data_IF_852384630945
#
_entry.id   IF_852384630945
#
_cell.length_a   1.000
_cell.length_b   1.000
_cell.length_c   1.000
_cell.angle_alpha   90.00
_cell.angle_beta   90.00
_cell.angle_gamma   90.00
#
_symmetry.space_group_name_H-M   'P 1'
#
loop_
_entity.id
_entity.type
_entity.pdbx_description
1 polymer ?
#
# COMPACT_ATOMS: atom_id res chain seq x y z
N UNK A 1 25.37 23.44 -12.06
CA UNK A 1 24.77 24.59 -10.91
C UNK A 1 25.45 24.58 -9.41
N UNK A 2 25.81 25.48 -9.06
CA UNK A 2 26.71 25.50 -7.62
C UNK A 2 26.04 24.88 -6.98
N UNK A 3 26.89 24.75 -5.72
CA UNK A 3 26.25 23.70 -4.60
C UNK A 3 25.58 24.46 -3.89
N UNK A 4 26.12 25.63 -3.51
CA UNK A 4 25.15 26.89 -3.24
C UNK A 4 23.61 27.17 -3.87
N UNK A 5 23.43 27.33 -4.88
CA UNK A 5 22.01 27.39 -5.63
C UNK A 5 21.56 26.23 -5.51
N UNK A 6 21.50 24.73 -5.07
CA UNK A 6 20.98 23.45 -4.87
C UNK A 6 21.12 23.62 -3.52
N UNK A 7 21.87 24.32 -2.72
CA UNK A 7 21.36 23.95 -1.05
C UNK A 7 20.21 24.93 -0.85
N UNK A 8 19.91 26.39 -1.99
CA UNK A 8 19.18 27.71 -1.32
C UNK A 8 18.33 27.10 -2.35
N UNK A 9 17.76 26.07 -3.33
CA UNK A 9 16.67 25.66 -3.61
C UNK A 9 15.78 24.61 -2.75
N UNK A 10 16.47 23.37 -2.74
CA UNK A 10 16.26 22.42 -1.71
C UNK A 10 16.07 23.53 -0.32
N UNK A 11 16.46 24.52 0.56
CA UNK A 11 16.30 25.36 1.35
C UNK A 11 14.46 25.74 0.98
N UNK A 12 14.32 26.22 0.51
CA UNK A 12 13.05 26.42 -0.35
C UNK A 12 11.72 25.33 -0.51
N UNK A 13 12.04 24.45 -1.43
CA UNK A 13 11.61 23.65 -1.33
C UNK A 13 11.18 22.50 0.02
N UNK A 14 12.27 22.13 0.93
CA UNK A 14 11.59 21.93 2.11
C UNK A 14 11.02 22.73 3.26
N UNK A 15 10.60 24.17 2.64
CA UNK A 15 9.78 24.65 3.68
C UNK A 15 7.93 24.58 3.26
N UNK A 16 7.72 23.46 1.90
CA UNK A 16 6.34 23.38 2.13
C UNK A 16 5.81 22.16 2.92
N UNK A 17 4.40 22.45 3.21
CA UNK A 17 3.20 21.69 3.65
C UNK A 17 3.19 20.45 2.42
N UNK A 18 3.05 19.68 2.85
CA UNK A 18 2.80 18.50 1.85
C UNK A 18 1.21 17.90 2.28
N UNK A 19 0.95 17.50 0.79
CA UNK A 19 -0.05 16.51 1.37
C UNK A 19 0.39 15.33 0.42
N UNK A 20 0.03 14.21 0.57
CA UNK A 20 0.53 13.01 0.40
C UNK A 20 -0.23 12.45 -0.49
N UNK A 21 -0.12 12.18 -1.62
CA UNK A 21 -1.52 12.23 -2.70
C UNK A 21 -1.52 10.57 -3.14
N UNK A 22 -0.44 9.43 -2.14
CA UNK A 22 -0.99 7.98 -2.34
C UNK A 22 -0.11 7.65 -1.45
N UNK A 23 -1.21 6.93 0.01
CA UNK A 23 -0.20 5.83 0.60
C UNK A 23 -0.82 4.56 1.17
N UNK A 24 0.06 3.52 2.02
CA UNK A 24 -0.59 2.55 2.40
C UNK A 24 -0.79 2.64 3.92
N UNK A 25 -0.95 3.96 4.25
CA UNK A 25 -0.87 3.83 5.72
C UNK A 25 -2.52 3.35 6.67
N UNK A 26 -2.04 2.42 7.94
CA UNK A 26 -3.29 2.29 8.61
C UNK A 26 -3.81 3.39 9.67
N UNK A 27 -4.98 4.06 9.08
CA UNK A 27 -5.24 5.18 9.43
C UNK A 27 -6.02 5.60 11.09
N UNK A 28 -5.77 3.61 11.79
CA UNK A 28 -5.88 3.80 13.07
C UNK A 28 -4.99 3.52 14.19
N UNK A 29 -3.64 3.20 13.24
CA UNK A 29 -2.45 3.09 13.56
C UNK A 29 -0.93 3.08 12.94
N UNK A 30 -1.30 4.71 12.91
CA UNK A 30 -0.56 5.49 11.56
C UNK A 30 1.14 5.27 11.26
N UNK A 31 1.73 4.95 13.19
CA UNK A 31 2.73 5.54 12.86
C UNK A 31 3.68 3.93 13.91
N UNK A 32 5.12 3.60 13.65
CA UNK A 32 5.55 2.83 14.11
C UNK A 32 5.73 2.60 15.53
N UNK A 33 5.97 1.79 16.01
CA UNK A 33 5.89 1.36 17.42
C UNK A 33 7.53 1.04 18.01
N UNK A 34 8.07 0.41 17.04
CA UNK A 34 9.47 -0.33 17.35
C UNK A 34 10.07 -0.09 15.96
N UNK A 35 11.68 -0.24 15.50
CA UNK A 35 12.24 -0.20 14.82
C UNK A 35 11.87 -1.66 14.25
N UNK A 36 11.51 -2.24 14.67
CA UNK A 36 10.23 -3.75 14.06
C UNK A 36 9.89 -3.17 12.78
N UNK A 37 9.16 -2.45 12.92
CA UNK A 37 7.90 -2.00 12.03
C UNK A 37 8.12 -1.00 10.81
N UNK A 38 9.97 -0.53 11.28
CA UNK A 38 10.60 0.13 10.01
C UNK A 38 11.31 -0.93 8.98
N UNK A 39 12.50 -1.62 10.01
CA UNK A 39 13.31 -2.46 9.47
C UNK A 39 12.60 -3.99 9.07
N UNK A 40 11.94 -4.63 9.48
CA UNK A 40 11.02 -5.29 9.12
C UNK A 40 9.90 -5.04 8.04
N UNK A 41 9.93 -3.87 7.43
CA UNK A 41 9.32 -3.56 6.30
C UNK A 41 10.00 -4.16 5.14
N UNK A 42 9.20 -4.51 3.74
CA UNK A 42 9.47 -5.14 2.63
C UNK A 42 10.98 -4.59 1.83
N UNK A 43 11.17 -3.01 1.86
CA UNK A 43 12.26 -2.20 1.21
C UNK A 43 13.45 -3.02 1.68
N UNK A 44 13.70 -3.27 3.26
CA UNK A 44 14.62 -4.03 3.81
C UNK A 44 15.18 -5.07 4.50
N UNK A 45 13.74 -5.94 4.49
CA UNK A 45 13.80 -7.24 4.49
C UNK A 45 14.39 -7.94 3.37
N UNK A 46 13.70 -7.50 2.29
CA UNK A 46 14.04 -7.89 0.53
C UNK A 46 15.62 -7.72 0.37
N UNK A 47 16.13 -6.69 0.56
CA UNK A 47 17.05 -6.92 0.50
C UNK A 47 18.38 -7.25 1.48
N UNK A 48 17.72 -7.59 2.11
CA UNK A 48 18.81 -8.37 3.70
C UNK A 48 18.68 -9.94 2.90
N UNK A 49 17.26 -10.30 2.50
CA UNK A 49 17.47 -11.88 1.95
C UNK A 49 18.06 -11.71 0.72
N UNK A 50 18.08 -10.49 -0.45
CA UNK A 50 18.59 -11.07 -1.20
C UNK A 50 20.33 -10.36 -1.27
N UNK A 51 20.73 -10.12 -0.27
CA UNK A 51 22.36 -10.44 0.31
C UNK A 51 22.65 -11.65 1.07
N UNK A 52 21.42 -12.66 1.08
CA UNK A 52 21.64 -13.91 1.59
C UNK A 52 21.46 -14.40 2.74
N UNK A 53 20.23 -13.33 3.65
CA UNK A 53 19.66 -13.74 4.69
C UNK A 53 18.74 -14.57 4.57
N UNK A 54 18.00 -15.76 5.22
CA UNK A 54 17.04 -16.44 4.82
C UNK A 54 15.97 -15.91 5.26
N UNK A 55 15.00 -16.70 4.34
CA UNK A 55 13.71 -15.83 4.51
C UNK A 55 13.33 -16.09 6.00
N UNK A 56 12.93 -17.51 6.10
CA UNK A 56 13.14 -18.62 7.55
C UNK A 56 13.75 -17.85 8.77
N UNK A 57 15.09 -16.98 8.23
CA UNK A 57 15.04 -16.48 9.67
C UNK A 57 14.81 -14.86 10.08
N UNK A 58 14.23 -14.13 8.45
CA UNK A 58 13.65 -13.15 8.61
C UNK A 58 12.03 -13.02 9.13
N UNK A 59 11.52 -14.42 8.80
CA UNK A 59 9.80 -14.39 9.62
C UNK A 59 9.77 -15.53 10.35
N UNK A 60 10.90 -15.71 10.83
CA UNK A 60 10.30 -16.81 11.72
C UNK A 60 9.25 -16.79 12.96
N UNK A 61 8.09 -17.94 12.94
CA UNK A 61 6.81 -17.16 13.34
C UNK A 61 7.37 -16.57 15.06
N UNK A 62 6.66 -15.97 15.34
CA UNK A 62 7.05 -15.65 17.02
C UNK A 62 8.30 -14.71 17.22
N UNK A 63 8.68 -14.65 16.16
CA UNK A 63 10.12 -14.12 16.90
C UNK A 63 9.85 -12.75 17.56
N UNK A 64 11.04 -12.27 18.31
CA UNK A 64 10.76 -10.61 19.12
C UNK A 64 11.01 -9.75 17.97
N UNK A 65 10.41 -8.70 18.11
CA UNK A 65 10.94 -7.44 17.42
C UNK A 65 12.22 -6.96 17.49
N UNK A 66 12.61 -7.01 18.26
CA UNK A 66 14.09 -6.31 18.81
C UNK A 66 14.85 -7.59 18.42
N UNK A 67 15.05 -8.88 18.24
CA UNK A 67 15.89 -9.80 17.74
C UNK A 67 15.07 -10.00 16.19
N UNK A 68 14.16 -9.40 15.97
CA UNK A 68 14.10 -9.58 14.29
C UNK A 68 15.18 -8.10 13.53
N UNK A 69 14.86 -7.35 14.30
CA UNK A 69 15.95 -6.23 14.14
C UNK A 69 17.46 -6.50 14.12
N UNK A 70 17.90 -7.36 15.48
CA UNK A 70 19.03 -7.83 15.45
C UNK A 70 19.56 -8.57 14.23
N UNK A 71 18.59 -9.62 13.92
CA UNK A 71 19.45 -10.31 12.52
C UNK A 71 19.35 -9.49 11.46
N UNK A 72 17.94 -8.70 11.13
CA UNK A 72 18.45 -7.87 10.08
C UNK A 72 19.71 -6.88 9.96
N UNK A 73 20.05 -6.23 10.73
CA UNK A 73 21.36 -5.24 11.38
C UNK A 73 22.72 -6.18 10.98
N UNK A 74 22.37 -7.50 11.00
CA UNK A 74 23.68 -8.49 10.52
C UNK A 74 23.51 -8.35 9.21
N UNK A 75 23.30 -7.32 8.31
CA UNK A 75 23.28 -7.42 6.80
C UNK A 75 23.05 -6.14 6.33
N UNK A 76 22.89 -5.16 7.33
CA UNK A 76 22.91 -3.57 7.10
C UNK A 76 24.45 -3.44 6.42
N UNK A 77 25.56 -4.02 6.92
CA UNK A 77 26.76 -4.03 6.22
C UNK A 77 26.68 -4.00 4.67
N UNK A 78 25.70 -5.15 3.95
CA UNK A 78 25.83 -5.53 2.90
C UNK A 78 25.21 -4.54 1.49
N UNK A 79 24.16 -3.51 2.57
CA UNK A 79 23.44 -2.70 1.68
C UNK A 79 23.31 -1.32 1.87
N UNK A 80 24.66 -0.96 2.61
CA UNK A 80 25.02 0.72 2.96
C UNK A 80 24.94 1.07 1.37
N UNK A 81 25.29 0.66 0.53
CA UNK A 81 25.37 1.44 -1.04
C UNK A 81 24.10 1.83 -1.19
N UNK A 82 22.80 1.06 -0.93
CA UNK A 82 21.47 1.20 -1.40
C UNK A 82 20.86 2.46 -0.54
N UNK A 83 19.73 3.50 -1.62
CA UNK A 83 19.30 4.08 -1.39
C UNK A 83 18.52 3.89 -0.20
N UNK A 84 17.99 2.80 0.10
CA UNK A 84 16.67 2.78 1.19
C UNK A 84 17.84 2.72 2.27
N UNK A 85 18.72 2.25 2.64
CA UNK A 85 19.82 2.45 3.67
C UNK A 85 20.18 3.67 4.23
N UNK A 86 20.01 4.81 2.83
CA UNK A 86 20.12 6.71 3.38
C UNK A 86 19.12 6.56 3.73
N UNK A 87 17.74 6.38 3.31
CA UNK A 87 16.46 6.65 4.01
C UNK A 87 16.38 6.40 5.30
N UNK A 88 16.95 5.19 5.94
CA UNK A 88 16.75 4.22 7.25
C UNK A 88 17.82 5.28 8.05
N UNK A 89 19.11 5.91 7.84
CA UNK A 89 19.87 6.18 8.48
C UNK A 89 18.94 7.73 8.42
N UNK A 90 19.12 8.32 7.25
CA UNK A 90 18.17 9.99 7.62
C UNK A 90 17.20 9.88 8.34
N UNK A 91 16.30 9.00 8.41
CA UNK A 91 15.01 9.14 9.20
C UNK A 91 15.78 9.04 10.54
N UNK A 92 16.11 8.07 11.03
CA UNK A 92 16.62 7.63 12.31
C UNK A 92 17.52 8.82 12.86
N UNK A 93 18.31 9.92 12.15
CA UNK A 93 18.47 11.13 12.25
C UNK A 93 17.35 11.93 12.97
N UNK A 94 16.52 12.28 11.91
CA UNK A 94 15.43 12.84 12.04
C UNK A 94 14.49 12.65 13.40
N UNK A 95 13.98 11.86 13.44
CA UNK A 95 13.35 11.17 14.38
C UNK A 95 14.14 10.73 15.95
N UNK A 96 15.09 9.93 15.41
CA UNK A 96 15.33 9.45 17.04
C UNK A 96 17.13 9.90 17.63
N UNK A 97 17.60 11.27 16.60
CA UNK A 97 18.61 11.90 17.17
C UNK A 97 19.89 10.96 16.93
N UNK A 98 20.03 9.83 15.39
CA UNK A 98 21.31 8.88 15.76
C UNK A 98 21.68 9.95 15.12
N UNK A 99 23.90 10.02 16.01
CA UNK A 99 24.48 10.52 15.51
C UNK A 99 25.34 9.96 14.62
N UNK A 100 26.22 8.60 14.63
CA UNK A 100 26.25 7.65 13.84
C UNK A 100 26.10 7.99 12.63
N UNK A 101 27.23 7.68 11.95
CA UNK A 101 27.35 7.71 9.91
C UNK A 101 27.03 6.36 9.23
N UNK A 102 26.72 5.33 10.57
CA UNK A 102 26.10 3.91 10.19
C UNK A 102 26.04 3.14 11.40
N UNK A 103 24.36 2.05 11.00
CA UNK A 103 23.86 1.10 12.21
C UNK A 103 24.57 0.37 12.02
N UNK A 104 25.35 -0.42 13.11
CA UNK A 104 26.74 -1.53 12.84
C UNK A 104 25.46 -2.59 14.30
N UNK A 105 26.34 -3.66 14.35
CA UNK A 105 26.21 -4.85 15.42
C UNK A 105 26.35 -4.40 16.91
N UNK A 106 27.24 -2.56 17.36
CA UNK A 106 27.80 -2.44 17.77
C UNK A 106 26.90 -1.03 18.99
N UNK A 107 26.01 -0.66 17.86
CA UNK A 107 24.99 0.70 18.07
C UNK A 107 23.66 -0.01 18.10
N UNK A 108 23.18 -0.26 16.81
CA UNK A 108 21.89 -0.68 17.28
C UNK A 108 20.70 -0.90 17.79
N UNK A 109 21.50 -1.71 19.03
CA UNK A 109 20.60 -1.79 19.67
C UNK A 109 20.11 -0.61 21.09
N UNK A 110 21.48 0.34 20.98
CA UNK A 110 21.17 1.76 21.78
C UNK A 110 19.88 2.24 21.19
N UNK A 111 20.26 2.67 19.36
CA UNK A 111 18.50 2.85 18.84
C UNK A 111 17.99 2.68 18.86
N UNK A 112 17.79 1.04 18.67
CA UNK A 112 16.13 0.35 19.00
C UNK A 112 15.86 1.12 20.37
N UNK A 113 16.21 1.27 21.45
CA UNK A 113 16.14 1.39 22.74
C UNK A 113 15.76 3.06 23.00
N UNK A 114 16.04 3.63 22.21
CA UNK A 114 15.94 5.16 21.95
C UNK A 114 14.52 5.61 21.39
N UNK A 115 14.76 4.60 20.00
CA UNK A 115 13.25 4.97 18.65
C UNK A 115 11.96 4.27 19.69
N UNK A 116 12.06 2.89 20.34
CA UNK A 116 10.96 2.36 20.99
C UNK A 116 10.49 3.58 21.84
N UNK A 117 11.44 4.21 23.01
CA UNK A 117 10.88 5.18 23.42
C UNK A 117 10.55 6.86 23.43
N UNK A 118 11.04 6.74 21.86
CA UNK A 118 10.31 8.24 21.24
C UNK A 118 9.19 7.63 21.01
N UNK A 119 8.96 6.33 20.46
CA UNK A 119 7.32 5.80 19.30
C UNK A 119 6.58 5.91 20.69
N UNK A 120 6.99 5.34 21.71
CA UNK A 120 5.39 5.00 22.73
C UNK A 120 5.41 6.64 23.41
N UNK A 121 5.43 7.95 23.07
CA UNK A 121 4.85 8.72 23.59
C UNK A 121 3.74 9.41 23.01
N UNK A 122 2.90 9.63 23.91
CA UNK A 122 1.44 9.92 23.20
C UNK A 122 0.67 10.84 22.07
N UNK A 123 2.27 11.39 22.04
CA UNK A 123 1.61 12.43 20.88
C UNK A 123 2.70 12.15 19.94
N UNK A 124 3.18 10.70 19.40
CA UNK A 124 4.18 10.43 18.50
C UNK A 124 3.89 10.14 17.23
N UNK A 125 2.77 10.04 16.56
CA UNK A 125 1.86 10.21 14.97
C UNK A 125 2.04 11.89 15.20
N UNK A 126 1.56 12.99 16.28
CA UNK A 126 1.63 14.20 15.84
C UNK A 126 3.18 14.95 15.31
N UNK A 127 4.08 14.59 15.90
CA UNK A 127 5.18 14.60 16.05
C UNK A 127 6.34 13.91 14.58
N UNK A 128 5.84 13.32 14.28
CA UNK A 128 6.04 12.49 12.44
C UNK A 128 5.13 13.46 11.56
N UNK A 129 4.11 13.79 11.77
CA UNK A 129 3.61 14.52 10.79
C UNK A 129 4.04 15.87 11.05
N UNK A 130 4.14 16.59 11.71
CA UNK A 130 5.00 17.77 12.15
C UNK A 130 6.24 17.88 11.51
N UNK A 131 6.86 16.91 11.92
CA UNK A 131 8.43 16.79 11.23
C UNK A 131 8.29 16.58 9.93
N UNK A 132 7.35 15.79 9.36
CA UNK A 132 7.62 15.07 7.94
C UNK A 132 6.64 16.65 7.06
N UNK A 133 6.35 17.62 7.50
CA UNK A 133 5.24 18.87 7.39
C UNK A 133 4.06 17.78 6.63
N UNK A 134 3.71 16.65 7.02
CA UNK A 134 2.22 16.34 6.37
C UNK A 134 0.87 16.54 6.93
N UNK A 135 0.48 17.44 6.03
CA UNK A 135 -1.04 17.92 6.92
C UNK A 135 -1.98 17.04 6.00
N UNK A 136 -2.12 16.13 4.84
CA UNK A 136 -3.24 15.56 4.61
C UNK A 136 -2.32 14.19 3.70
N UNK A 137 -2.89 12.85 4.01
CA UNK A 137 -2.70 11.58 3.93
C UNK A 137 -3.83 11.00 2.85
N UNK A 138 -3.61 10.58 1.45
CA UNK A 138 -4.25 9.69 1.20
C UNK A 138 -3.70 8.42 1.54
N UNK A 139 -4.97 7.50 1.64
CA UNK A 139 -5.54 6.13 1.99
C UNK A 139 -5.24 5.48 0.70
N UNK A 140 -5.23 3.98 0.63
CA UNK A 140 -5.06 3.29 -0.22
C UNK A 140 -6.78 1.88 0.63
N UNK A 141 -7.69 2.35 0.41
CA UNK A 141 -8.63 1.60 1.07
C UNK A 141 -9.19 0.51 0.91
N UNK A 142 -9.44 -0.67 1.33
CA UNK A 142 -10.22 -1.96 1.02
C UNK A 142 -11.45 -1.61 0.32
N UNK A 143 -11.44 -1.91 -0.47
CA UNK A 143 -13.22 -1.21 -0.89
C UNK A 143 -14.52 -2.09 0.26
N UNK A 144 -13.92 -2.90 0.96
CA UNK A 144 -15.28 -2.87 2.22
C UNK A 144 -14.78 -2.17 3.73
N UNK A 145 -13.93 -1.31 3.84
CA UNK A 145 -13.41 -0.55 4.86
C UNK A 145 -14.95 0.37 4.93
N UNK A 146 -15.06 0.46 6.18
CA UNK A 146 -16.22 1.53 7.00
C UNK A 146 -15.78 2.44 7.14
N UNK A 147 -15.05 3.06 6.83
CA UNK A 147 -14.21 4.44 6.79
C UNK A 147 -14.59 4.96 7.98
N UNK A 148 -14.92 4.53 9.46
CA UNK A 148 -15.13 5.54 10.51
C UNK A 148 -14.11 5.49 11.39
N UNK A 149 -14.20 5.81 12.63
CA UNK A 149 -12.65 5.66 13.66
C UNK A 149 -11.71 6.55 13.01
N UNK A 150 -11.81 7.46 12.60
CA UNK A 150 -10.65 8.67 11.71
C UNK A 150 -10.76 9.91 11.70
N UNK A 151 -10.06 10.66 11.15
CA UNK A 151 -10.65 12.18 10.31
C UNK A 151 -9.77 12.03 9.16
N UNK A 152 -11.44 11.67 8.01
CA UNK A 152 -11.30 11.53 6.90
C UNK A 152 -10.99 13.00 6.37
N UNK A 153 -10.37 14.24 6.75
CA UNK A 153 -9.95 15.15 6.46
C UNK A 153 -8.44 15.29 6.51
N UNK A 154 -8.08 14.27 7.45
CA UNK A 154 -6.49 14.01 7.70
C UNK A 154 -5.94 12.76 6.70
N UNK A 155 -6.99 11.64 7.07
CA UNK A 155 -6.61 10.59 6.28
C UNK A 155 -7.50 10.59 5.15
N UNK A 156 -7.48 10.82 3.92
CA UNK A 156 -7.97 10.99 2.94
C UNK A 156 -8.01 9.73 2.12
N UNK A 157 -9.31 9.24 2.37
CA UNK A 157 -9.72 7.64 1.61
C UNK A 157 -9.33 7.52 -0.02
N UNK A 158 -9.19 6.98 -0.40
CA UNK A 158 -9.00 6.02 -1.89
C UNK A 158 -9.48 4.74 -2.09
N UNK A 159 -10.38 4.45 -3.08
CA UNK A 159 -10.90 3.58 -3.03
C UNK A 159 -10.04 2.44 -3.85
N UNK A 160 -9.54 1.41 -3.21
CA UNK A 160 -8.68 0.18 -3.94
C UNK A 160 -9.65 -0.78 -4.68
N UNK A 161 -8.96 -0.79 -6.02
CA UNK A 161 -10.23 -1.55 -6.29
C UNK A 161 -9.17 -3.16 -7.02
N UNK A 162 -8.35 -3.09 -6.86
CA UNK A 162 -7.46 -4.60 -7.76
C UNK A 162 -8.53 -5.38 -7.15
N UNK A 163 -8.84 -6.01 -5.79
CA UNK A 163 -9.42 -7.19 -5.74
C UNK A 163 -11.18 -6.85 -6.56
N UNK A 164 -11.75 -6.19 -6.39
CA UNK A 164 -12.65 -6.03 -7.88
C UNK A 164 -12.26 -6.08 -9.05
N UNK A 165 -11.25 -6.04 -9.52
CA UNK A 165 -11.13 -6.08 -10.91
C UNK A 165 -9.95 -7.42 -11.34
N UNK A 166 -9.15 -7.45 -10.23
CA UNK A 166 -9.05 -9.39 -10.61
C UNK A 166 -9.13 -10.37 -9.51
N UNK A 167 -9.90 -10.59 -9.10
CA UNK A 167 -10.29 -11.27 -7.88
C UNK A 167 -11.80 -11.62 -7.37
N UNK A 168 -12.31 -11.19 -7.93
CA UNK A 168 -13.63 -11.59 -7.82
C UNK A 168 -13.95 -13.04 -8.01
N UNK A 169 -13.39 -13.72 -8.63
CA UNK A 169 -13.99 -15.13 -9.20
C UNK A 169 -13.60 -15.84 -7.87
N UNK A 170 -12.09 -15.14 -6.58
CA UNK A 170 -12.65 -15.86 -5.07
C UNK A 170 -13.78 -15.28 -4.25
N UNK A 171 -14.02 -16.86 -4.32
CA UNK A 171 -15.26 -16.76 -2.89
C UNK A 171 -15.66 -15.74 -2.03
N UNK A 172 -14.31 -15.27 -1.53
CA UNK A 172 -13.95 -14.50 -0.36
C UNK A 172 -14.44 -12.91 -0.72
N UNK A 173 -13.74 -12.59 -1.92
CA UNK A 173 -13.98 -11.18 -2.66
C UNK A 173 -15.45 -10.97 -3.18
N UNK A 174 -16.07 -12.20 -3.31
CA UNK A 174 -17.75 -12.09 -3.61
C UNK A 174 -18.48 -11.66 -2.35
N UNK A 175 -18.13 -12.63 -1.04
CA UNK A 175 -18.99 -11.95 0.36
C UNK A 175 -18.49 -10.82 0.82
N UNK A 176 -17.15 -10.84 0.74
CA UNK A 176 -17.03 -9.35 0.97
C UNK A 176 -17.48 -8.03 0.50
N UNK A 177 -17.89 -8.40 -0.75
CA UNK A 177 -18.52 -7.32 -1.72
C UNK A 177 -20.05 -7.43 -1.36
N UNK A 178 -20.37 -8.53 -1.06
CA UNK A 178 -22.09 -8.71 -0.84
C UNK A 178 -22.44 -7.70 0.28
N UNK A 179 -21.32 -8.23 1.50
CA UNK A 179 -21.47 -7.75 2.93
C UNK A 179 -21.44 -6.47 3.11
N UNK A 180 -20.66 -5.70 2.20
CA UNK A 180 -20.27 -4.28 1.78
C UNK A 180 -21.62 -3.46 1.35
N UNK A 181 -21.94 -3.97 0.40
CA UNK A 181 -23.29 -3.72 -0.34
C UNK A 181 -24.45 -4.29 0.01
N UNK A 182 -24.83 -5.29 0.25
CA UNK A 182 -26.34 -5.30 0.32
C UNK A 182 -26.80 -6.36 -0.88
N UNK A 183 -25.64 -6.69 -1.82
CA UNK A 183 -26.41 -6.85 -3.01
C UNK A 183 -25.43 -8.40 -3.24
N UNK A 184 -25.95 -9.50 -3.67
CA UNK A 184 -25.59 -10.93 -4.17
C UNK A 184 -25.55 -10.41 -5.70
N UNK A 185 -24.20 -11.15 -6.38
CA UNK A 185 -23.71 -10.81 -7.22
C UNK A 185 -24.58 -12.03 -8.06
N UNK A 186 -24.84 -11.97 -9.03
CA UNK A 186 -26.11 -12.54 -10.05
C UNK A 186 -26.22 -12.06 -11.09
N UNK A 187 -25.04 -10.95 -11.93
CA UNK A 187 -25.12 -10.75 -13.07
C UNK A 187 -24.14 -9.46 -13.52
N UNK A 188 -24.55 -8.78 -14.70
CA UNK A 188 -23.71 -7.67 -14.85
C UNK A 188 -24.52 -6.32 -14.31
N UNK A 189 -25.81 -6.52 -13.96
CA UNK A 189 -26.58 -5.47 -13.24
C UNK A 189 -26.28 -5.44 -11.62
N UNK A 190 -26.50 -6.66 -10.85
CA UNK A 190 -26.02 -6.49 -9.86
C UNK A 190 -24.50 -6.74 -9.51
N UNK A 191 -23.41 -6.15 -10.49
CA UNK A 191 -22.24 -5.35 -9.96
C UNK A 191 -21.81 -4.46 -10.64
N UNK A 192 -23.09 -3.46 -11.40
CA UNK A 192 -23.17 -2.19 -11.25
C UNK A 192 -23.42 -1.46 -10.63
N UNK A 193 -24.29 -2.07 -9.62
CA UNK A 193 -25.20 -1.43 -8.96
C UNK A 193 -24.05 -1.73 -7.35
N UNK A 194 -23.54 -2.85 -7.23
CA UNK A 194 -22.40 -3.18 -6.07
C UNK A 194 -21.65 -2.41 -6.05
N UNK A 195 -20.90 -2.28 -7.35
CA UNK A 195 -19.55 -1.21 -7.20
C UNK A 195 -20.60 0.27 -7.36
N UNK A 196 -21.66 0.88 -7.45
CA UNK A 196 -22.09 1.87 -6.94
C UNK A 196 -22.42 2.67 -6.28
N UNK A 197 -22.61 1.34 -5.26
CA UNK A 197 -23.22 1.62 -4.01
C UNK A 197 -21.83 1.79 -2.76
N UNK A 198 -20.75 1.36 -3.88
CA UNK A 198 -19.01 1.46 -2.94
C UNK A 198 -18.94 2.54 -3.00
N UNK A 199 -19.39 3.50 -3.99
CA UNK A 199 -18.83 5.03 -4.92
C UNK A 199 -19.83 5.68 -3.93
N UNK A 200 -20.67 5.29 -4.04
CA UNK A 200 -21.52 6.68 -2.54
C UNK A 200 -20.91 6.13 -1.66
N UNK A 201 -20.72 5.46 -0.65
CA UNK A 201 -20.03 5.06 0.51
C UNK A 201 -18.62 5.77 0.68
N UNK A 202 -18.04 5.44 -0.24
CA UNK A 202 -16.65 6.52 -0.04
C UNK A 202 -16.74 7.78 -0.58
N UNK A 203 -17.87 8.13 -1.21
CA UNK A 203 -17.73 9.69 -1.49
C UNK A 203 -18.66 10.69 -0.41
N UNK A 204 -19.33 10.28 0.52
CA UNK A 204 -19.92 10.28 1.48
C UNK A 204 -19.15 9.96 3.25
N UNK A 205 -17.66 9.81 2.57
CA UNK A 205 -16.51 9.35 3.56
C UNK A 205 -15.50 10.70 3.24
N UNK A 206 -15.42 11.55 1.98
CA UNK A 206 -14.72 12.60 1.28
C UNK A 206 -13.48 11.98 0.86
N UNK A 207 -14.05 10.61 0.00
CA UNK A 207 -12.88 10.10 -0.59
C UNK A 207 -12.52 10.90 -1.91
N UNK A 208 -11.42 10.82 -2.74
CA UNK A 208 -10.32 11.76 -3.45
C UNK A 208 -10.24 11.16 -4.50
N UNK A 209 -9.89 10.10 -4.39
CA UNK A 209 -9.56 8.86 -5.89
C UNK A 209 -10.10 7.70 -5.63
N UNK A 210 -9.43 6.73 -6.79
CA UNK A 210 -9.69 5.31 -7.26
C UNK A 210 -8.03 5.24 -7.15
N UNK A 211 -7.65 3.60 -6.82
CA UNK A 211 -6.56 3.44 -7.56
C UNK A 211 -6.54 1.88 -7.51
N UNK A 212 -5.42 1.46 -8.74
CA UNK A 212 -5.15 0.31 -8.58
C UNK A 212 -3.85 -0.03 -9.57
N UNK A 213 -3.42 -1.31 -8.95
CA UNK A 213 -2.00 -1.42 -10.05
C UNK A 213 -2.49 -2.48 -10.82
N UNK A 214 -1.69 -2.75 -12.38
CA UNK A 214 -2.27 -3.04 -13.37
C UNK A 214 -0.67 -3.97 -13.30
N UNK A 215 -0.93 -5.25 -14.39
CA UNK A 215 -0.47 -6.00 -15.30
C UNK A 215 0.34 -5.81 -16.28
N UNK A 216 1.54 -6.07 -16.84
CA UNK A 216 2.03 -5.17 -18.15
C UNK A 216 0.85 -5.56 -19.34
N UNK A 217 0.59 -6.67 -19.06
CA UNK A 217 -0.47 -7.36 -19.85
C UNK A 217 -2.16 -6.49 -20.09
N UNK A 218 -2.77 -5.75 -19.25
CA UNK A 218 -3.67 -5.57 -19.15
C UNK A 218 -3.80 -4.43 -19.99
N UNK A 219 -5.02 -4.73 -21.01
CA UNK A 219 -5.12 -3.41 -21.77
C UNK A 219 -6.96 -3.49 -21.69
N UNK A 220 -6.75 -2.04 -21.50
CA UNK A 220 -8.61 -1.71 -20.91
C UNK A 220 -9.28 -1.46 -22.19
N UNK A 221 -10.30 -2.41 -22.67
CA UNK A 221 -11.43 -2.25 -23.64
C UNK A 221 -12.59 -2.34 -22.95
N UNK A 222 -13.75 -1.32 -23.65
CA UNK A 222 -15.16 -1.50 -23.35
C UNK A 222 -15.68 -3.11 -23.84
N UNK A 223 -16.33 -3.45 -22.44
CA UNK A 223 -16.97 -5.00 -22.98
C UNK A 223 -18.49 -4.19 -22.61
N UNK A 224 -19.33 -4.57 -23.12
CA UNK A 224 -20.70 -4.00 -22.80
C UNK A 224 -21.39 -6.02 -22.07
N UNK A 225 -22.62 -5.32 -21.55
CA UNK A 225 -23.11 -5.91 -20.39
C UNK A 225 -23.75 -7.85 -20.68
N UNK A 226 -23.83 -7.08 -21.88
CA UNK A 226 -24.54 -8.36 -22.73
C UNK A 226 -23.06 -9.28 -22.92
N UNK A 227 -22.12 -9.42 -23.03
CA UNK A 227 -20.88 -10.14 -23.07
C UNK A 227 -20.62 -10.69 -21.54
N UNK A 228 -20.55 -9.84 -20.54
CA UNK A 228 -19.99 -9.96 -19.67
C UNK A 228 -21.19 -10.87 -18.64
N UNK A 229 -21.94 -10.62 -18.91
CA UNK A 229 -23.14 -11.51 -18.27
C UNK A 229 -23.71 -12.83 -17.95
N UNK A 230 -23.25 -13.68 -19.09
CA UNK A 230 -22.72 -15.44 -19.02
C UNK A 230 -21.62 -14.78 -17.86
N UNK A 231 -20.67 -14.72 -17.65
CA UNK A 231 -19.50 -14.67 -17.33
C UNK A 231 -19.80 -14.62 -15.94
N UNK A 232 -20.56 -13.27 -15.76
CA UNK A 232 -20.83 -12.99 -14.01
C UNK A 232 -21.37 -13.92 -13.40
N UNK A 233 -22.53 -14.46 -14.31
CA UNK A 233 -23.54 -16.15 -13.75
C UNK A 233 -22.74 -16.98 -13.54
N UNK A 234 -21.48 -17.07 -14.63
CA UNK A 234 -20.65 -18.33 -14.14
C UNK A 234 -19.71 -18.01 -12.69
N UNK A 235 -19.38 -16.91 -12.25
CA UNK A 235 -18.77 -16.49 -11.31
C UNK A 235 -19.86 -16.68 -10.13
N UNK A 236 -20.99 -15.98 -10.00
CA UNK A 236 -21.73 -16.37 -9.32
C UNK A 236 -22.42 -17.67 -8.79
N UNK A 237 -21.83 -18.47 -9.69
CA UNK A 237 -22.68 -20.38 -9.69
C UNK A 237 -21.27 -20.55 -9.50
N UNK A 238 -20.26 -20.02 -8.86
CA UNK A 238 -18.38 -20.37 -8.57
C UNK A 238 -18.15 -21.40 -9.34
N UNK A 239 -18.57 -21.23 -10.85
CA UNK A 239 -17.41 -22.02 -11.78
C UNK A 239 -16.04 -21.50 -12.44
N UNK A 240 -15.39 -22.27 -12.55
CA UNK A 240 -14.07 -21.85 -12.96
C UNK A 240 -14.07 -20.81 -14.62
N UNK A 241 -13.47 -19.71 -14.42
CA UNK A 241 -13.20 -18.89 -15.94
C UNK A 241 -11.94 -19.45 -16.23
N UNK A 242 -12.18 -19.35 -17.96
CA UNK A 242 -10.70 -19.36 -18.87
C UNK A 242 -10.33 -18.15 -19.06
N UNK A 243 -8.59 -18.28 -19.17
CA UNK A 243 -7.87 -16.75 -19.59
C UNK A 243 -8.92 -16.17 -20.19
N UNK A 244 -9.79 -16.18 -21.33
CA UNK A 244 -10.04 -15.49 -22.07
C UNK A 244 -11.72 -14.52 -21.19
N UNK A 245 -12.42 -15.25 -20.61
CA UNK A 245 -13.26 -14.93 -19.55
C UNK A 245 -12.63 -14.10 -18.94
N UNK A 246 -11.89 -14.49 -18.07
CA UNK A 246 -11.02 -13.66 -16.72
C UNK A 246 -10.33 -12.39 -17.39
N UNK A 247 -9.87 -12.53 -18.68
CA UNK A 247 -9.79 -11.02 -19.21
C UNK A 247 -10.79 -10.01 -19.37
N UNK A 248 -11.68 -10.63 -19.82
CA UNK A 248 -13.45 -9.63 -20.44
C UNK A 248 -13.78 -9.37 -19.12
N UNK A 249 -13.82 -10.59 -17.99
CA UNK A 249 -14.26 -9.87 -16.88
C UNK A 249 -13.51 -8.78 -15.81
N UNK A 250 -12.25 -8.87 -16.05
CA UNK A 250 -11.37 -7.80 -15.82
C UNK A 250 -11.41 -6.87 -16.35
N UNK A 251 -11.99 -6.46 -17.76
CA UNK A 251 -11.75 -5.56 -18.61
C UNK A 251 -13.42 -4.49 -18.21
N UNK A 252 -14.21 -5.66 -18.35
CA UNK A 252 -15.50 -5.23 -17.65
C UNK A 252 -16.06 -4.15 -16.49
N UNK A 253 -15.25 -4.94 -15.32
CA UNK A 253 -14.99 -4.48 -14.09
C UNK A 253 -14.16 -3.27 -14.27
N UNK A 254 -13.22 -3.27 -14.72
CA UNK A 254 -12.35 -1.64 -14.71
C UNK A 254 -12.86 -0.60 -15.41
N UNK A 255 -13.93 -1.28 -16.72
CA UNK A 255 -14.29 -0.01 -17.36
C UNK A 255 -15.98 0.39 -16.76
N UNK A 256 -16.66 -0.34 -15.96
CA UNK A 256 -17.47 0.26 -15.05
C UNK A 256 -16.90 1.43 -13.91
N UNK A 257 -15.50 0.56 -13.21
CA UNK A 257 -15.30 1.41 -12.38
C UNK A 257 -14.74 3.27 -13.50
N UNK A 258 -13.90 2.99 -14.12
CA UNK A 258 -14.08 4.49 -14.84
C UNK A 258 -15.12 4.99 -15.06
N UNK A 259 -16.57 4.27 -15.35
CA UNK A 259 -17.53 4.97 -15.93
C UNK A 259 -18.19 6.00 -15.25
N UNK A 260 -18.53 4.88 -13.36
CA UNK A 260 -18.33 5.58 -12.34
C UNK A 260 -17.33 6.69 -11.76
N UNK A 261 -15.91 6.63 -11.62
CA UNK A 261 -14.68 7.86 -11.50
C UNK A 261 -15.41 9.33 -12.65
N UNK A 262 -15.66 9.09 -13.85
CA UNK A 262 -15.80 9.96 -14.41
C UNK A 262 -17.70 10.93 -14.01
N UNK A 263 -18.51 9.85 -13.58
CA UNK A 263 -19.48 10.44 -13.31
C UNK A 263 -19.53 11.37 -11.92
N UNK A 264 -18.55 10.57 -11.20
CA UNK A 264 -18.40 11.32 -9.70
C UNK A 264 -17.38 12.54 -9.98
N UNK A 265 -16.17 12.24 -10.99
CA UNK A 265 -15.01 13.65 -11.27
C UNK A 265 -14.31 12.96 -10.31
N UNK A 266 -14.07 11.70 -9.72
CA UNK A 266 -12.94 11.48 -9.27
C UNK A 266 -11.50 11.18 -9.83
N UNK A 267 -10.49 11.43 -9.98
CA UNK A 267 -9.51 10.75 -10.43
C UNK A 267 -9.47 9.24 -9.90
N UNK A 268 -8.71 8.21 -11.13
CA UNK A 268 -8.58 7.10 -10.70
C UNK A 268 -6.71 6.68 -11.43
N UNK A 269 -5.99 6.70 -10.10
CA UNK A 269 -4.52 6.39 -9.82
C UNK A 269 -4.34 5.07 -10.39
N UNK A 270 -3.60 4.85 -11.63
CA UNK A 270 -2.88 3.62 -12.39
C UNK A 270 -1.37 3.25 -12.41
N UNK A 271 -1.26 2.64 -11.26
CA UNK A 271 0.24 2.14 -11.16
C UNK A 271 0.19 0.83 -12.34
N UNK A 272 0.57 1.19 -12.80
CA UNK A 272 1.27 0.40 -14.30
C UNK A 272 2.10 -0.50 -14.52
N UNK A 273 2.50 -2.05 -14.59
CA UNK A 273 3.46 -2.54 -14.92
C UNK A 273 3.77 -3.80 -14.07
N UNK A 274 3.13 -4.25 -12.86
CA UNK A 274 3.57 -4.91 -11.59
C UNK A 274 2.88 -6.06 -12.50
N UNK A 275 4.41 -7.41 -12.11
CA UNK A 275 3.88 -8.55 -12.44
C UNK A 275 4.29 -9.42 -10.80
N UNK A 276 2.86 -9.95 -10.44
CA UNK A 276 3.00 -10.71 -8.97
C UNK A 276 3.66 -12.06 -8.88
N UNK A 277 4.13 -11.97 -7.80
CA UNK A 277 4.88 -13.63 -7.52
C UNK A 277 6.02 -13.96 -8.59
N UNK A 278 6.92 -13.00 -8.71
CA UNK A 278 7.96 -13.48 -10.11
C UNK A 278 9.16 -14.16 -9.29
N UNK A 279 9.35 -13.74 -7.79
CA UNK A 279 9.90 -14.02 -6.84
C UNK A 279 9.51 -15.13 -5.70
N UNK A 280 8.63 -16.32 -6.06
CA UNK A 280 7.94 -17.00 -5.23
C UNK A 280 8.36 -17.32 -3.88
N UNK A 281 9.57 -16.97 -4.02
CA UNK A 281 10.49 -18.00 -2.57
C UNK A 281 11.22 -16.97 -1.59
N UNK A 282 10.55 -15.37 -2.50
CA UNK A 282 10.69 -14.00 -1.42
C UNK A 282 10.24 -13.56 -0.01
N UNK A 283 10.54 -12.84 0.38
CA UNK A 283 9.93 -12.15 1.64
C UNK A 283 8.71 -11.78 1.42
N UNK A 284 7.68 -11.84 2.34
CA UNK A 284 6.80 -11.12 2.31
C UNK A 284 6.78 -10.07 1.65
N UNK A 285 5.86 -9.50 0.59
CA UNK A 285 6.03 -8.34 0.02
C UNK A 285 6.86 -7.73 -1.16
N UNK A 286 8.06 -8.59 -0.62
CA UNK A 286 8.93 -8.39 -1.46
C UNK A 286 9.07 -9.92 -2.70
N UNK A 287 8.25 -10.09 -3.15
CA UNK A 287 8.12 -10.82 -3.98
C UNK A 287 7.84 -10.74 -5.79
N UNK A 288 7.30 -9.50 -5.76
CA UNK A 288 6.71 -8.62 -6.98
C UNK A 288 7.35 -8.25 -7.64
N UNK A 289 7.79 -8.19 -9.18
CA UNK A 289 8.73 -6.95 -10.06
C UNK A 289 7.88 -6.25 -10.73
N UNK A 290 8.17 -4.92 -10.56
CA UNK A 290 8.11 -3.98 -11.48
C UNK A 290 8.65 -3.65 -12.71
N UNK A 291 7.71 -3.46 -13.69
CA UNK A 291 8.89 -3.36 -15.10
C UNK A 291 8.08 -2.35 -16.03
#
# INVERSE_FOLDING_TARGET
MSAQLQQRLLGELDKLVLIDPHTHINQLDPASHTLADILGYHYYTELAHSAGLPREQIEQPGIDPKEKVQRLVSKLADIENTVQYSWLLEMCRAFFGFEDDRITPANWETLYDTAAKKMAQPDWEEQVLRTSKLEQIFLTNNFDDPLTGFNTQRYIPCLRTDDLVFHLTKPETRTRLAKATGIELSGAASLKQAVGKLFDHFLSKNAKACAISLPPDFEPIRIDAASADPILRAVAAGKELSADEQRTLSRFVFWTLAEHCADHHLPFDLMIGVNRRVYEAGVYQGQDLFD
#
